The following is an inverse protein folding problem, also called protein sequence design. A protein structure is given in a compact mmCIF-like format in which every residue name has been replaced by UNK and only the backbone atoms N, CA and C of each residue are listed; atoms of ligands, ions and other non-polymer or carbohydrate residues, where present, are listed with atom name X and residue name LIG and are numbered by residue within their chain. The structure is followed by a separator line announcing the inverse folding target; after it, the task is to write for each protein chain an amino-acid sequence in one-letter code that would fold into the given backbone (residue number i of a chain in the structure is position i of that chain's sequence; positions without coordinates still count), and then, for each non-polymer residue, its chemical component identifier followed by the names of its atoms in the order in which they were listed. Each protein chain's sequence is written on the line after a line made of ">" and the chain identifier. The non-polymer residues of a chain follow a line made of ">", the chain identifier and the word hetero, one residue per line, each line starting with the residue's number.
data_IF_111858144351
#
_entry.id   IF_111858144351
#
_cell.length_a   1.000
_cell.length_b   1.000
_cell.length_c   1.000
_cell.angle_alpha   90.00
_cell.angle_beta   90.00
_cell.angle_gamma   90.00
#
_symmetry.space_group_name_H-M   'P 1'
#
loop_
_entity.id
_entity.type
_entity.pdbx_description
1 polymer ?
#
# COMPACT_ATOMS: atom_id res chain seq x y z
N UNK A 1 -4.76 -18.37 7.80
CA UNK A 1 -4.93 -16.95 6.38
C UNK A 1 -4.96 -15.47 7.23
N UNK A 2 -4.22 -14.82 6.85
CA UNK A 2 -4.09 -13.53 7.32
C UNK A 2 -5.16 -12.42 6.74
N UNK A 3 -5.62 -11.69 7.30
CA UNK A 3 -5.79 -10.20 6.62
C UNK A 3 -5.53 -9.12 7.52
N UNK A 4 -4.42 -8.44 6.80
CA UNK A 4 -4.00 -7.00 7.05
C UNK A 4 -4.84 -5.47 6.54
N UNK A 5 -4.96 -4.95 7.65
CA UNK A 5 -5.87 -3.77 6.99
C UNK A 5 -4.31 -2.22 7.14
N UNK A 6 -4.19 -1.58 6.30
CA UNK A 6 -3.64 -0.60 5.89
C UNK A 6 -4.31 0.63 5.56
N UNK A 7 -3.87 1.66 6.11
CA UNK A 7 -4.43 2.89 5.80
C UNK A 7 -2.82 3.93 4.60
N UNK A 8 -3.57 4.36 3.94
CA UNK A 8 -2.76 5.80 2.90
C UNK A 8 -2.87 6.71 2.99
N UNK A 9 -2.07 7.79 3.07
CA UNK A 9 -2.24 9.16 3.37
C UNK A 9 -1.78 9.82 1.94
N UNK A 10 -2.17 10.78 1.22
CA UNK A 10 -1.43 10.69 -0.16
C UNK A 10 -1.79 12.62 -0.17
N UNK A 11 -0.74 13.23 0.15
CA UNK A 11 -0.65 14.51 0.30
C UNK A 11 0.00 15.40 -1.05
N UNK A 12 -0.70 15.96 -2.05
CA UNK A 12 -0.22 17.24 -3.53
C UNK A 12 0.90 18.01 -2.41
N UNK A 13 2.07 17.77 -2.21
CA UNK A 13 3.16 18.77 -2.05
C UNK A 13 3.63 19.33 -3.32
N UNK A 14 2.62 19.57 -4.14
CA UNK A 14 3.47 20.41 -5.47
C UNK A 14 2.66 22.11 -5.28
N UNK A 15 2.90 22.92 -6.27
CA UNK A 15 2.13 24.07 -6.49
C UNK A 15 1.15 23.99 -7.59
N UNK A 16 0.96 22.77 -8.27
CA UNK A 16 0.01 22.61 -9.15
C UNK A 16 -1.31 21.35 -9.02
N UNK A 17 -2.05 21.26 -9.32
CA UNK A 17 -2.89 20.18 -9.24
C UNK A 17 -2.50 18.85 -9.79
N UNK A 18 -3.19 17.61 -9.04
CA UNK A 18 -2.54 16.33 -9.59
C UNK A 18 -3.84 15.46 -9.35
N UNK A 19 -4.15 14.59 -10.52
CA UNK A 19 -4.93 13.54 -10.22
C UNK A 19 -4.69 12.10 -10.05
N UNK A 20 -5.00 11.55 -9.29
CA UNK A 20 -4.73 10.29 -8.80
C UNK A 20 -5.49 9.15 -10.06
N UNK A 21 -4.48 8.38 -10.82
CA UNK A 21 -5.53 7.96 -12.17
C UNK A 21 -5.04 6.11 -12.43
N UNK A 22 -4.04 5.99 -11.44
CA UNK A 22 -3.83 4.43 -11.47
C UNK A 22 -3.07 3.97 -10.29
N UNK A 23 -3.16 2.38 -10.01
CA UNK A 23 -2.35 2.41 -9.09
C UNK A 23 -1.68 0.91 -9.04
N UNK A 24 -0.11 0.46 -9.05
CA UNK A 24 0.10 -0.65 -8.77
C UNK A 24 0.69 -0.75 -7.57
N UNK A 25 0.31 -2.09 -6.83
CA UNK A 25 1.31 -2.88 -5.92
C UNK A 25 1.68 -4.21 -6.30
N UNK A 26 2.76 -4.60 -5.47
CA UNK A 26 3.84 -5.68 -5.61
C UNK A 26 3.59 -6.04 -4.36
N UNK A 27 3.02 -7.19 -4.32
CA UNK A 27 2.94 -8.01 -2.33
C UNK A 27 3.80 -9.31 -2.53
N UNK A 28 5.15 -8.94 -1.67
CA UNK A 28 5.43 -10.65 -1.45
C UNK A 28 6.05 -11.42 -0.57
N UNK A 29 4.98 -12.39 -1.05
CA UNK A 29 4.48 -13.53 0.77
C UNK A 29 6.00 -14.10 1.26
N UNK A 30 6.39 -13.62 2.21
CA UNK A 30 7.16 -14.89 2.74
C UNK A 30 7.21 -16.73 1.96
N UNK A 31 7.62 -17.29 1.69
CA UNK A 31 7.18 -18.36 1.16
C UNK A 31 7.59 -18.25 -0.89
N UNK A 32 7.64 -17.29 -0.94
CA UNK A 32 8.29 -16.58 -2.47
C UNK A 32 7.17 -16.63 -3.43
N UNK A 33 5.65 -16.37 -2.93
CA UNK A 33 4.80 -15.61 -3.56
C UNK A 33 4.42 -14.64 -3.30
N UNK A 34 4.37 -14.06 -5.09
CA UNK A 34 4.65 -12.70 -5.77
C UNK A 34 3.10 -12.38 -5.82
N UNK A 35 2.53 -11.30 -5.57
CA UNK A 35 0.94 -11.06 -5.96
C UNK A 35 1.16 -9.67 -6.45
N UNK A 36 0.82 -9.35 -8.08
CA UNK A 36 0.82 -8.04 -8.31
C UNK A 36 -0.56 -7.33 -8.87
N UNK A 37 -0.63 -6.41 -8.39
CA UNK A 37 -2.56 -5.92 -8.24
C UNK A 37 -2.07 -4.06 -9.14
N UNK A 38 -2.76 -4.32 -10.45
CA UNK A 38 -2.82 -3.34 -10.82
C UNK A 38 -4.48 -2.38 -10.97
N UNK A 39 -5.29 -1.20 -11.02
CA UNK A 39 -6.20 -1.03 -10.96
C UNK A 39 -6.33 0.49 -11.49
N UNK A 40 -7.04 0.74 -11.83
CA UNK A 40 -7.57 2.56 -12.56
C UNK A 40 -8.23 2.95 -10.83
N UNK A 41 -7.42 3.93 -10.54
CA UNK A 41 -7.78 4.90 -9.29
C UNK A 41 -7.32 4.29 -7.98
N UNK A 42 -7.90 4.83 -7.00
CA UNK A 42 -7.67 4.34 -5.72
C UNK A 42 -9.32 3.87 -5.04
N UNK A 43 -9.52 2.61 -4.54
CA UNK A 43 -11.10 2.16 -3.97
C UNK A 43 -12.04 2.33 -4.95
N UNK A 44 -11.92 2.67 -6.55
CA UNK A 44 -13.00 3.28 -7.32
C UNK A 44 -13.17 4.54 -7.14
N UNK A 45 -12.05 5.30 -6.76
CA UNK A 45 -12.15 6.76 -7.19
C UNK A 45 -10.95 7.08 -7.72
N UNK A 46 -10.84 8.46 -8.43
CA UNK A 46 -9.72 8.95 -9.19
C UNK A 46 -9.49 10.65 -8.46
N UNK A 47 -8.85 10.23 -7.59
CA UNK A 47 -9.19 12.08 -6.67
C UNK A 47 -7.96 13.27 -7.42
N UNK A 48 -8.47 14.05 -7.25
CA UNK A 48 -7.85 15.63 -7.65
C UNK A 48 -7.63 16.02 -6.72
N UNK A 49 -6.40 16.51 -6.21
CA UNK A 49 -5.94 17.03 -5.28
C UNK A 49 -5.57 17.76 -5.27
N UNK A 50 -5.95 19.27 -5.04
CA UNK A 50 -5.23 20.90 -5.33
C UNK A 50 -3.65 21.10 -4.17
N UNK A 51 -2.91 21.87 -4.82
CA UNK A 51 -1.90 21.95 -3.73
C UNK A 51 -2.23 21.54 -2.16
N UNK A 52 -1.43 20.99 -1.49
CA UNK A 52 -1.64 20.98 0.09
C UNK A 52 -2.92 19.80 0.75
N UNK A 53 -3.54 19.67 -0.27
CA UNK A 53 -4.60 18.50 0.02
C UNK A 53 -4.25 17.53 0.08
N UNK A 54 -5.00 16.81 1.10
CA UNK A 54 -4.60 15.17 1.41
C UNK A 54 -5.93 14.42 0.96
N UNK A 55 -5.66 13.05 0.53
CA UNK A 55 -6.69 11.69 0.13
C UNK A 55 -6.43 10.83 1.66
N UNK A 56 -7.03 10.35 1.80
CA UNK A 56 -6.86 8.94 2.75
C UNK A 56 -7.92 7.88 2.52
N UNK A 57 -7.64 6.54 2.25
CA UNK A 57 -8.55 5.53 1.97
C UNK A 57 -7.44 4.45 2.96
N UNK A 58 -8.66 3.51 3.36
CA UNK A 58 -8.11 2.60 4.36
C UNK A 58 -8.22 1.20 3.14
N UNK A 59 -7.65 0.04 3.08
CA UNK A 59 -8.00 -1.15 2.04
C UNK A 59 -7.44 -2.51 3.05
N UNK A 60 -7.41 -3.50 2.29
CA UNK A 60 -7.31 -4.87 3.19
C UNK A 60 -5.72 -5.64 2.27
N UNK A 61 -5.47 -6.04 2.94
CA UNK A 61 -4.45 -7.33 1.96
C UNK A 61 -4.69 -8.91 2.34
N UNK A 62 -5.52 -9.42 1.56
CA UNK A 62 -5.65 -11.02 2.44
C UNK A 62 -4.27 -11.57 2.00
N UNK A 63 -3.35 -12.40 2.89
CA UNK A 63 -2.46 -13.11 2.65
C UNK A 63 -3.04 -14.95 2.73
N UNK A 64 -2.59 -15.23 1.61
CA UNK A 64 -2.88 -16.89 2.04
C UNK A 64 -1.10 -17.91 2.04
N UNK A 65 -1.11 -17.68 3.43
CA UNK A 65 0.43 -18.26 3.97
C UNK A 65 -0.08 -19.34 5.26
N UNK A 66 0.93 -19.97 4.99
CA UNK A 66 0.97 -21.31 5.87
C UNK A 66 1.80 -20.94 7.05
N UNK A 67 1.79 -20.98 8.26
CA UNK A 67 2.66 -20.05 9.45
C UNK A 67 4.03 -21.02 9.93
N UNK A 68 5.21 -20.62 9.91
CA UNK A 68 5.90 -20.96 10.14
C UNK A 68 5.89 -20.22 11.98
N UNK A 69 6.43 -21.08 12.77
CA UNK A 69 6.52 -20.88 14.14
C UNK A 69 7.23 -19.55 14.65
N UNK A 70 8.69 -19.13 13.44
CA UNK A 70 9.55 -18.62 13.48
C UNK A 70 9.69 -16.97 13.00
N UNK A 71 8.38 -16.97 12.25
CA UNK A 71 8.56 -15.75 11.22
C UNK A 71 7.51 -14.33 12.11
N UNK A 72 7.71 -13.64 11.94
CA UNK A 72 7.03 -12.48 13.00
C UNK A 72 6.58 -11.67 11.17
N UNK A 73 7.36 -11.50 10.10
CA UNK A 73 7.15 -10.62 8.98
C UNK A 73 6.40 -11.56 8.14
N UNK A 74 5.29 -11.38 7.33
CA UNK A 74 4.32 -12.46 6.90
C UNK A 74 4.40 -11.91 5.28
N UNK A 75 4.94 -10.57 4.81
CA UNK A 75 5.03 -10.43 3.52
C UNK A 75 5.63 -8.69 3.78
N UNK A 76 5.66 -8.38 2.21
CA UNK A 76 6.33 -6.74 2.22
C UNK A 76 4.98 -6.35 1.26
N UNK A 77 4.76 -4.87 1.09
CA UNK A 77 4.29 -4.56 -0.16
C UNK A 77 5.01 -3.18 -0.52
N UNK A 78 4.78 -3.26 -1.71
CA UNK A 78 5.35 -1.84 -2.04
C UNK A 78 4.75 -1.46 -3.80
N UNK A 79 4.96 -0.08 -4.29
CA UNK A 79 4.13 0.51 -5.51
C UNK A 79 4.31 1.30 -6.01
N UNK A 80 3.36 1.81 -6.77
CA UNK A 80 3.21 2.86 -7.65
C UNK A 80 2.16 4.13 -8.01
N UNK A 81 1.84 5.07 -7.41
CA UNK A 81 0.89 5.95 -7.96
C UNK A 81 1.23 6.43 -9.71
N UNK A 82 -0.02 6.14 -10.63
CA UNK A 82 -0.08 7.08 -11.39
C UNK A 82 -1.06 8.16 -11.49
N UNK A 83 0.11 9.11 -11.63
CA UNK A 83 -1.01 10.48 -11.39
C UNK A 83 -1.15 11.51 -12.84
N UNK A 84 -1.32 12.35 -12.80
CA UNK A 84 -1.66 13.20 -14.01
C UNK A 84 -1.35 14.84 -13.69
N UNK A 85 -0.50 15.62 -14.08
CA UNK A 85 -0.56 17.02 -13.58
C UNK A 85 -1.52 17.69 -14.84
N UNK A 86 -1.51 18.57 -13.83
CA UNK A 86 -2.38 19.92 -14.56
C UNK A 86 -0.85 20.91 -15.73
N UNK A 87 0.08 21.10 -15.14
CA UNK A 87 0.51 21.86 -16.08
C UNK A 87 1.97 20.80 -17.19
N UNK A 88 1.50 19.57 -16.80
CA UNK A 88 2.23 18.19 -17.72
C UNK A 88 1.74 18.79 -19.20
N UNK A 89 0.58 19.31 -19.36
CA UNK A 89 -0.36 18.42 -20.23
C UNK A 89 -0.52 17.55 -20.67
N UNK A 90 -1.32 16.78 -19.69
CA UNK A 90 -1.47 15.41 -19.39
C UNK A 90 -0.64 14.12 -19.33
N UNK A 91 0.80 14.36 -19.82
CA UNK A 91 1.62 13.60 -19.45
C UNK A 91 1.28 12.61 -17.69
N UNK A 92 1.64 11.51 -18.02
CA UNK A 92 1.61 10.55 -16.42
C UNK A 92 2.98 10.89 -15.81
N UNK A 93 2.78 10.59 -14.37
CA UNK A 93 4.35 10.49 -13.84
C UNK A 93 3.72 9.74 -12.81
N UNK A 94 4.72 8.92 -12.50
CA UNK A 94 4.66 7.86 -11.37
C UNK A 94 5.32 8.44 -9.99
N UNK A 95 4.86 8.22 -8.98
CA UNK A 95 4.91 8.38 -7.78
C UNK A 95 5.25 7.21 -6.77
N UNK A 96 6.67 6.68 -6.10
CA UNK A 96 6.95 5.15 -6.03
C UNK A 96 6.04 5.25 -4.30
N UNK A 97 6.00 4.24 -3.90
CA UNK A 97 5.25 4.16 -2.65
C UNK A 97 6.38 2.99 -1.89
N UNK A 98 7.27 3.39 -1.10
CA UNK A 98 8.44 2.45 -0.73
C UNK A 98 7.92 1.41 -0.08
N UNK A 99 8.96 0.23 0.18
CA UNK A 99 8.89 -0.77 0.78
C UNK A 99 8.36 -1.01 1.94
N UNK A 100 7.20 -1.48 2.66
CA UNK A 100 7.21 -1.77 3.77
C UNK A 100 6.60 -3.12 4.19
N UNK A 101 6.53 -3.62 5.60
CA UNK A 101 6.47 -5.05 6.11
C UNK A 101 4.89 -5.05 6.24
N UNK A 102 4.26 -6.45 6.28
CA UNK A 102 3.29 -6.80 7.03
C UNK A 102 3.49 -8.01 8.27
N UNK A 103 3.86 -7.38 9.46
CA UNK A 103 4.03 -7.69 10.80
C UNK A 103 2.93 -8.55 11.60
N UNK A 104 3.32 -9.42 12.14
CA UNK A 104 2.06 -9.98 13.12
C UNK A 104 2.68 -9.15 14.45
N UNK A 105 1.81 -8.66 15.31
CA UNK A 105 2.25 -8.23 16.57
C UNK A 105 3.23 -9.51 17.87
N UNK A 106 3.89 -9.01 18.62
CA UNK A 106 4.69 -9.77 19.66
C UNK A 106 3.78 -10.74 19.71
N UNK A 107 3.67 -12.33 19.68
CA UNK A 107 2.79 -13.06 20.69
C UNK A 107 3.79 -13.04 21.96
N UNK A 108 2.06 -12.44 23.08
CA UNK A 108 2.05 -12.40 24.47
C UNK A 108 2.33 -14.06 24.84
N UNK A 109 3.25 -14.28 25.35
CA UNK A 109 3.58 -16.03 26.24
C UNK A 109 3.21 -15.16 27.44
N UNK A 110 2.42 -16.23 28.20
CA UNK A 110 1.84 -15.57 29.29
C UNK A 110 3.73 -16.84 30.08
N UNK A 111 3.86 -16.02 30.97
CA UNK A 111 5.23 -16.82 31.50
C UNK A 111 4.34 -18.37 32.14
N UNK A 112 5.51 -19.30 32.21
CA UNK A 112 4.51 -20.18 32.83
C UNK A 112 4.68 -20.02 34.03
N UNK A 113 3.31 -20.31 34.96
CA UNK A 113 3.31 -20.51 36.16
C UNK A 113 4.48 -21.61 36.93
N UNK A 114 5.56 -21.02 37.57
CA UNK A 114 6.10 -22.10 38.18
C UNK A 114 5.88 -22.84 39.59
#
# INVERSE_FOLDING_TARGET
>A
SYVFGYKVRLTNTSAVAVQVVGRHWVIEAVGGVVNEVRGVGIVGEQPVLMPGETFEYTSLCPLRIRLTPSLSVLASMHGDYTLVSGDTGGKSIKVDVPKFHLILPPVYRMPAEE
#
